data_IF_660179446767
#
_entry.id   IF_660179446767
#
_cell.length_a   1.000
_cell.length_b   1.000
_cell.length_c   1.000
_cell.angle_alpha   90.00
_cell.angle_beta   90.00
_cell.angle_gamma   90.00
#
_symmetry.space_group_name_H-M   'P 1'
#
loop_
_entity.id
_entity.type
_entity.pdbx_description
1 polymer ?
#
# COMPACT_ATOMS: atom_id res chain seq x y z
N UNK A 1 11.13 5.97 13.55
CA UNK A 1 10.76 5.93 12.01
C UNK A 1 12.23 6.45 11.25
N UNK A 2 12.72 5.71 10.65
CA UNK A 2 13.85 5.95 9.59
C UNK A 2 12.88 6.89 8.42
N UNK A 3 13.64 8.66 8.43
CA UNK A 3 13.03 8.96 7.16
C UNK A 3 13.91 8.60 6.10
N UNK A 4 13.08 7.33 5.23
CA UNK A 4 13.44 7.08 3.98
C UNK A 4 14.05 8.96 3.02
N UNK A 5 15.44 9.07 2.79
CA UNK A 5 15.40 10.04 1.93
C UNK A 5 14.68 9.72 0.39
N UNK A 6 13.94 10.84 0.13
CA UNK A 6 13.12 11.02 -1.03
C UNK A 6 13.81 12.04 -1.27
N UNK A 7 14.72 12.21 -2.97
CA UNK A 7 15.34 13.00 -3.45
C UNK A 7 14.67 13.32 -5.18
N UNK A 8 15.33 14.30 -5.59
CA UNK A 8 14.17 14.42 -7.06
C UNK A 8 15.68 14.67 -7.66
N UNK A 9 15.15 14.57 -8.91
CA UNK A 9 16.27 14.91 -9.94
C UNK A 9 15.21 15.65 -10.66
N UNK A 10 15.84 16.32 -11.50
CA UNK A 10 14.87 17.88 -12.48
C UNK A 10 16.08 17.97 -13.67
N UNK A 11 15.11 17.38 -14.97
CA UNK A 11 15.54 17.25 -15.94
C UNK A 11 15.13 18.63 -17.17
N UNK A 12 15.52 18.46 -18.31
CA UNK A 12 14.82 19.79 -18.85
C UNK A 12 13.26 19.43 -18.85
N UNK A 13 12.78 18.03 -19.32
CA UNK A 13 11.14 17.91 -19.68
C UNK A 13 10.61 17.31 -18.33
N UNK A 14 11.57 16.94 -17.46
CA UNK A 14 10.88 15.31 -16.56
C UNK A 14 11.05 16.20 -15.15
N UNK A 15 10.43 15.85 -14.19
CA UNK A 15 10.67 15.56 -12.87
C UNK A 15 10.61 13.97 -12.38
N UNK A 16 11.91 13.60 -11.56
CA UNK A 16 12.11 12.38 -11.27
C UNK A 16 12.16 12.05 -9.94
N UNK A 17 11.36 11.35 -9.46
CA UNK A 17 11.10 11.04 -8.09
C UNK A 17 11.88 10.05 -7.26
N UNK A 18 12.90 9.68 -6.49
CA UNK A 18 13.91 8.57 -6.36
C UNK A 18 13.64 8.17 -4.72
N UNK A 19 13.50 6.59 -4.54
CA UNK A 19 13.15 6.15 -3.08
C UNK A 19 13.80 4.88 -3.41
N UNK A 20 15.51 5.09 -2.85
CA UNK A 20 16.35 4.00 -2.28
C UNK A 20 16.38 2.85 -3.39
N UNK A 21 16.22 3.25 -4.90
CA UNK A 21 16.23 2.80 -5.88
C UNK A 21 17.06 2.68 -6.68
N UNK A 22 17.80 1.67 -7.94
CA UNK A 22 18.63 1.80 -8.77
C UNK A 22 17.64 2.12 -10.24
N UNK A 23 18.70 2.83 -10.81
CA UNK A 23 17.62 3.45 -12.47
C UNK A 23 18.68 3.83 -13.39
N UNK A 24 18.24 3.45 -14.71
CA UNK A 24 18.93 4.81 -15.63
C UNK A 24 18.44 5.54 -15.96
N UNK A 25 18.66 6.59 -16.23
CA UNK A 25 18.25 7.62 -16.94
C UNK A 25 18.89 8.86 -17.84
N UNK A 26 18.29 8.93 -19.19
CA UNK A 26 18.59 9.27 -20.55
C UNK A 26 18.02 10.37 -20.93
N UNK A 27 18.66 11.56 -20.99
CA UNK A 27 18.68 12.86 -21.48
C UNK A 27 18.66 13.52 -22.52
N UNK A 28 17.66 13.61 -23.59
CA UNK A 28 18.60 13.78 -24.96
C UNK A 28 17.37 15.20 -25.82
N UNK A 29 17.71 16.30 -25.69
CA UNK A 29 17.22 17.46 -26.08
C UNK A 29 15.61 17.63 -25.56
N UNK A 30 15.20 17.46 -26.00
CA UNK A 30 13.35 17.59 -25.56
C UNK A 30 12.62 15.64 -25.09
N UNK A 31 13.70 15.01 -24.89
CA UNK A 31 12.66 13.97 -23.87
C UNK A 31 13.64 13.36 -22.96
N UNK A 32 13.23 12.93 -21.94
CA UNK A 32 13.87 12.04 -21.05
C UNK A 32 13.23 10.46 -20.71
N UNK A 33 14.14 9.87 -20.19
CA UNK A 33 13.74 8.49 -20.55
C UNK A 33 14.19 7.90 -19.28
N UNK A 34 13.68 7.09 -18.50
CA UNK A 34 13.41 6.35 -17.62
C UNK A 34 13.60 4.58 -17.38
N UNK A 35 14.28 3.91 -17.21
CA UNK A 35 14.46 2.66 -16.78
C UNK A 35 14.41 2.30 -15.15
N UNK A 36 13.73 1.92 -14.43
CA UNK A 36 13.39 0.96 -13.50
C UNK A 36 14.83 -0.22 -12.97
N UNK A 37 15.38 -0.24 -13.02
CA UNK A 37 16.26 -1.99 -12.42
C UNK A 37 15.75 -2.43 -11.28
N UNK A 38 14.92 -1.67 -10.51
CA UNK A 38 15.03 -2.27 -8.87
C UNK A 38 14.44 -1.09 -7.84
N UNK A 39 13.36 -1.70 -7.31
CA UNK A 39 12.15 -0.99 -6.69
C UNK A 39 11.01 -0.03 -6.99
N UNK A 40 10.55 0.85 -7.03
CA UNK A 40 10.10 2.06 -7.56
C UNK A 40 10.48 3.55 -7.67
N UNK A 41 9.85 4.06 -8.78
CA UNK A 41 10.80 5.22 -9.84
C UNK A 41 9.51 6.29 -9.94
N UNK A 42 9.15 7.38 -9.92
CA UNK A 42 8.36 8.10 -10.06
C UNK A 42 8.61 9.11 -10.99
N UNK A 43 7.96 9.33 -12.32
CA UNK A 43 8.19 10.36 -13.31
C UNK A 43 6.94 11.24 -13.69
N UNK A 44 7.63 12.43 -13.82
CA UNK A 44 6.55 13.71 -14.37
C UNK A 44 6.67 14.40 -14.98
N UNK A 45 6.09 15.17 -15.90
CA UNK A 45 6.50 16.22 -16.40
C UNK A 45 6.61 17.50 -15.84
N UNK A 46 7.82 18.43 -16.05
CA UNK A 46 8.40 19.71 -15.54
C UNK A 46 7.06 20.58 -15.78
N UNK A 47 6.19 20.86 -16.79
CA UNK A 47 5.09 21.84 -17.01
C UNK A 47 4.17 20.80 -16.24
N UNK A 48 3.61 19.68 -15.83
CA UNK A 48 2.94 19.53 -14.89
C UNK A 48 3.46 18.69 -14.01
N UNK A 49 3.91 19.20 -12.88
CA UNK A 49 4.29 17.65 -12.27
C UNK A 49 2.92 16.83 -11.40
N UNK A 50 1.92 17.65 -11.24
CA UNK A 50 1.26 16.25 -10.47
C UNK A 50 0.94 15.47 -11.35
N UNK A 51 1.18 15.49 -12.62
CA UNK A 51 1.15 14.34 -13.67
C UNK A 51 2.21 13.44 -13.21
N UNK A 52 2.59 12.71 -11.80
CA UNK A 52 3.38 11.49 -11.86
C UNK A 52 2.74 9.89 -12.48
N UNK A 53 3.69 9.40 -12.74
CA UNK A 53 3.63 8.13 -12.96
C UNK A 53 4.84 7.01 -12.38
N UNK A 54 3.96 6.27 -11.48
CA UNK A 54 5.17 5.22 -11.04
C UNK A 54 5.72 4.21 -12.18
N UNK A 55 7.02 3.86 -12.54
CA UNK A 55 7.54 3.03 -13.08
C UNK A 55 7.98 2.19 -12.42
N UNK A 56 7.40 1.20 -12.09
CA UNK A 56 8.11 0.20 -11.40
C UNK A 56 9.39 -0.98 -11.78
N UNK A 57 9.85 -1.81 -11.33
CA UNK A 57 10.89 -2.55 -11.43
C UNK A 57 10.85 -3.24 -12.83
N UNK A 58 11.94 -3.22 -13.56
CA UNK A 58 12.41 -3.86 -15.06
C UNK A 58 11.10 -3.19 -16.24
N UNK A 59 10.82 -1.62 -15.80
CA UNK A 59 9.85 -0.99 -16.35
C UNK A 59 10.28 0.35 -17.10
N UNK A 60 10.01 0.57 -18.27
CA UNK A 60 10.73 2.06 -18.91
C UNK A 60 9.80 2.80 -19.19
N UNK A 61 10.12 4.72 -18.96
CA UNK A 61 8.75 5.66 -19.24
C UNK A 61 9.63 6.56 -19.99
N UNK A 62 8.93 7.66 -20.54
CA UNK A 62 9.48 8.45 -21.44
C UNK A 62 8.50 9.74 -21.18
N UNK A 63 9.28 10.87 -20.95
CA UNK A 63 8.45 12.17 -20.70
C UNK A 63 9.14 13.13 -22.24
N UNK A 64 8.48 13.59 -23.33
CA UNK A 64 8.59 14.01 -24.18
C UNK A 64 7.96 15.75 -23.77
N UNK A 65 8.78 16.73 -24.26
CA UNK A 65 8.66 18.22 -24.16
C UNK A 65 6.90 18.57 -24.46
N UNK A 66 5.99 18.81 -23.34
CA UNK A 66 4.76 19.66 -23.43
C UNK A 66 3.57 18.37 -23.64
N UNK A 67 3.89 16.84 -23.23
CA UNK A 67 3.47 15.54 -23.66
C UNK A 67 3.57 15.12 -21.78
N UNK A 68 2.36 14.14 -21.94
CA UNK A 68 2.44 13.52 -20.26
C UNK A 68 3.45 12.43 -20.33
N UNK A 69 3.97 11.54 -19.24
CA UNK A 69 4.71 10.69 -19.46
C UNK A 69 4.02 9.25 -20.27
N UNK A 70 5.05 8.80 -20.61
CA UNK A 70 4.51 7.28 -21.40
C UNK A 70 4.02 6.25 -20.46
N UNK A 71 3.03 5.64 -20.75
CA UNK A 71 2.65 4.41 -19.77
C UNK A 71 3.93 3.84 -19.39
N UNK A 72 4.04 2.99 -18.12
CA UNK A 72 5.27 2.29 -17.96
C UNK A 72 5.34 0.64 -18.75
N UNK A 73 5.91 0.64 -19.44
CA UNK A 73 6.36 -0.99 -20.59
C UNK A 73 7.52 -1.82 -19.59
N UNK A 74 6.89 -3.03 -19.93
CA UNK A 74 8.19 -4.48 -19.19
C UNK A 74 9.41 -4.12 -20.44
N UNK A 75 10.44 -4.22 -19.77
CA UNK A 75 11.70 -4.01 -20.68
C UNK A 75 12.64 -5.23 -20.58
N UNK A 76 13.05 -5.75 -21.67
CA UNK A 76 12.93 -7.22 -21.61
C UNK A 76 15.01 -7.34 -20.97
N UNK A 77 15.48 -8.35 -20.16
CA UNK A 77 16.27 -8.09 -19.78
C UNK A 77 17.57 -8.05 -20.59
N UNK A 78 18.17 -8.18 -21.49
CA UNK A 78 18.97 -8.38 -23.05
C UNK A 78 19.16 -6.34 -23.45
N UNK A 79 17.20 -6.13 -23.16
CA UNK A 79 17.42 -5.03 -23.84
C UNK A 79 18.22 -3.75 -22.12
N UNK A 80 17.51 -3.95 -21.45
CA UNK A 80 18.44 -3.64 -20.12
C UNK A 80 19.31 -3.74 -20.10
N UNK A 81 20.39 -4.92 -19.83
CA UNK A 81 21.83 -4.81 -20.62
C UNK A 81 22.48 -3.78 -21.20
N UNK A 82 21.91 -4.24 -22.62
CA UNK A 82 22.30 -3.22 -23.44
C UNK A 82 22.30 -1.25 -23.07
N UNK A 83 21.19 -1.27 -22.05
CA UNK A 83 21.38 0.44 -21.62
C UNK A 83 21.81 0.72 -20.89
N UNK A 84 22.25 -0.60 -19.99
CA UNK A 84 23.05 -0.03 -18.50
C UNK A 84 24.54 -0.57 -19.53
N UNK A 85 25.09 -0.66 -20.25
CA UNK A 85 26.30 -0.74 -20.68
C UNK A 85 26.89 -0.04 -21.72
N UNK A 86 25.79 0.86 -22.20
CA UNK A 86 26.02 1.66 -23.16
C UNK A 86 25.84 3.20 -22.51
N UNK A 87 26.51 3.72 -22.13
CA UNK A 87 26.97 5.37 -22.00
C UNK A 87 25.84 6.53 -23.03
N UNK A 88 25.23 6.28 -23.40
CA UNK A 88 24.48 7.32 -24.28
C UNK A 88 23.02 7.42 -24.45
N UNK A 89 22.17 8.05 -24.11
CA UNK A 89 21.34 8.68 -24.63
C UNK A 89 20.22 7.73 -25.47
N UNK A 90 20.88 7.90 -26.59
CA UNK A 90 20.45 6.93 -27.83
C UNK A 90 19.80 5.75 -27.57
N UNK A 91 20.73 5.02 -26.69
CA UNK A 91 20.35 3.20 -26.36
C UNK A 91 19.29 3.29 -25.72
N UNK A 92 18.02 4.13 -25.45
CA UNK A 92 16.50 4.28 -25.47
C UNK A 92 15.82 4.00 -26.35
N UNK A 93 16.60 4.19 -27.82
CA UNK A 93 15.76 3.93 -28.88
C UNK A 93 14.98 2.92 -28.86
N UNK A 94 15.88 1.70 -28.57
CA UNK A 94 15.65 0.57 -28.45
C UNK A 94 14.21 0.11 -28.18
N UNK A 95 13.82 0.90 -27.44
CA UNK A 95 12.87 0.84 -26.42
C UNK A 95 11.29 1.44 -27.00
N UNK A 96 10.54 0.23 -27.58
CA UNK A 96 9.24 0.46 -28.20
C UNK A 96 7.86 1.51 -27.25
N UNK A 97 8.00 2.66 -27.12
CA UNK A 97 7.31 3.52 -26.59
C UNK A 97 6.20 3.69 -26.87
N UNK A 98 5.04 3.69 -25.89
CA UNK A 98 3.30 3.48 -26.38
C UNK A 98 3.68 5.43 -26.53
N UNK A 99 2.78 5.71 -27.52
CA UNK A 99 2.26 6.89 -27.69
C UNK A 99 1.74 7.39 -26.48
N UNK A 100 2.70 8.61 -25.99
CA UNK A 100 3.02 9.86 -25.10
C UNK A 100 1.12 10.33 -24.92
N UNK A 101 0.78 10.47 -24.30
CA UNK A 101 -0.77 11.37 -23.93
C UNK A 101 -0.35 12.60 -23.87
N UNK A 102 -1.24 13.76 -24.09
CA UNK A 102 -1.07 14.91 -24.03
C UNK A 102 -1.73 15.27 -22.31
N UNK A 103 -0.72 16.36 -21.82
CA UNK A 103 -0.98 16.62 -20.44
C UNK A 103 -2.13 16.55 -19.94
N UNK A 104 -3.11 17.24 -20.93
CA UNK A 104 -4.76 17.23 -20.14
C UNK A 104 -5.72 16.34 -20.13
N UNK A 105 -5.34 14.86 -21.39
CA UNK A 105 -5.56 13.98 -21.56
C UNK A 105 -5.30 13.08 -19.98
N UNK A 106 -4.01 12.86 -19.79
CA UNK A 106 -3.79 12.71 -18.65
C UNK A 106 -4.26 12.77 -17.53
N UNK A 107 -4.55 14.13 -17.33
CA UNK A 107 -5.11 15.06 -15.79
C UNK A 107 -6.38 14.34 -15.66
N UNK A 108 -7.16 14.21 -17.00
CA UNK A 108 -8.56 13.75 -16.48
C UNK A 108 -8.66 12.40 -16.48
N UNK A 109 -7.78 11.16 -16.89
CA UNK A 109 -7.69 10.20 -16.51
C UNK A 109 -7.27 9.60 -15.18
N UNK A 110 -6.12 10.53 -14.22
CA UNK A 110 -6.21 11.02 -12.91
C UNK A 110 -7.03 11.22 -12.35
N UNK A 111 -7.85 12.13 -13.07
CA UNK A 111 -9.44 12.36 -11.95
C UNK A 111 -10.56 11.65 -11.84
N UNK A 112 -10.77 10.66 -12.92
CA UNK A 112 -11.54 9.65 -13.09
C UNK A 112 -11.06 8.88 -12.08
N UNK A 113 -9.90 8.32 -12.58
CA UNK A 113 -9.24 7.22 -11.29
C UNK A 113 -10.01 7.65 -9.90
N UNK A 114 -9.13 9.10 -9.29
CA UNK A 114 -9.71 9.21 -8.05
C UNK A 114 -10.96 9.16 -7.54
N UNK A 115 -12.30 9.48 -8.19
CA UNK A 115 -13.57 9.36 -7.88
C UNK A 115 -13.94 8.05 -7.91
N UNK A 116 -13.34 7.19 -8.76
CA UNK A 116 -13.49 5.52 -8.94
C UNK A 116 -12.85 5.24 -7.12
N UNK A 117 -11.69 5.43 -6.74
CA UNK A 117 -11.39 4.62 -5.47
C UNK A 117 -12.19 5.50 -4.22
N UNK A 118 -12.53 7.12 -4.45
CA UNK A 118 -12.75 7.59 -3.60
C UNK A 118 -14.63 6.87 -2.78
N UNK A 119 -15.06 6.35 -4.16
CA UNK A 119 -16.41 5.62 -3.98
C UNK A 119 -16.35 4.63 -3.80
N UNK A 120 -15.36 3.39 -3.86
CA UNK A 120 -14.86 2.35 -2.96
C UNK A 120 -14.87 2.29 -1.79
N UNK A 121 -13.88 3.07 -1.50
CA UNK A 121 -13.49 3.26 -0.28
C UNK A 121 -14.65 3.51 0.96
N UNK A 122 -15.29 4.52 0.12
CA UNK A 122 -17.10 5.05 0.61
C UNK A 122 -17.52 3.66 0.93
N UNK A 123 -18.07 2.61 0.08
CA UNK A 123 -18.71 1.25 0.18
C UNK A 123 -18.20 0.65 1.22
N UNK A 124 -16.74 0.13 1.22
CA UNK A 124 -16.13 -0.87 2.02
C UNK A 124 -16.10 -0.37 3.31
N UNK A 125 -16.48 0.52 3.66
CA UNK A 125 -16.87 1.65 5.35
C UNK A 125 -17.97 1.30 5.38
N UNK A 126 -18.72 1.59 4.51
CA UNK A 126 -20.49 1.11 4.92
C UNK A 126 -20.64 -0.15 5.25
N UNK A 127 -20.16 -1.31 4.40
CA UNK A 127 -20.26 -2.67 4.52
C UNK A 127 -19.76 -3.12 5.62
N UNK A 128 -18.85 -2.50 6.29
CA UNK A 128 -17.11 -2.99 7.54
C UNK A 128 -18.78 -2.30 8.83
N UNK A 129 -19.52 -1.29 9.00
CA UNK A 129 -20.09 -0.48 9.78
C UNK A 129 -21.23 -1.72 9.71
N UNK A 130 -22.06 -2.29 8.81
CA UNK A 130 -23.52 -2.92 9.10
C UNK A 130 -22.78 -4.49 9.47
N UNK A 131 -21.66 -4.84 9.46
CA UNK A 131 -20.95 -5.90 10.10
C UNK A 131 -20.83 -6.24 11.33
N UNK A 132 -20.24 -5.05 11.84
CA UNK A 132 -19.73 -5.02 13.29
C UNK A 132 -21.41 -4.29 14.00
N UNK A 133 -22.45 -4.05 13.32
CA UNK A 133 -23.61 -3.76 14.26
C UNK A 133 -24.22 -4.83 14.18
N UNK A 134 -24.46 -5.59 12.85
CA UNK A 134 -24.94 -7.40 13.64
C UNK A 134 -23.85 -8.34 14.49
N UNK A 135 -22.72 -7.99 14.50
CA UNK A 135 -21.92 -9.03 15.34
C UNK A 135 -22.41 -8.25 16.91
N UNK A 136 -22.59 -7.05 16.98
CA UNK A 136 -22.89 -6.44 18.12
C UNK A 136 -24.85 -6.63 19.31
N UNK A 137 -25.59 -7.18 18.10
CA UNK A 137 -26.77 -7.31 18.16
C UNK A 137 -27.31 -9.25 18.33
N UNK A 138 -26.08 -9.88 17.55
CA UNK A 138 -25.82 -11.13 18.45
C UNK A 138 -25.51 -11.64 19.28
N UNK A 139 -24.18 -10.25 19.61
CA UNK A 139 -23.60 -11.00 20.89
C UNK A 139 -24.75 -10.55 22.19
N UNK A 140 -25.42 -9.39 21.99
CA UNK A 140 -26.70 -9.22 23.24
C UNK A 140 -27.16 -10.00 22.94
N UNK A 141 -28.19 -10.33 22.22
CA UNK A 141 -29.31 -12.02 22.25
C UNK A 141 -28.76 -13.10 22.95
N UNK A 142 -27.36 -13.28 22.72
CA UNK A 142 -26.64 -14.45 23.72
C UNK A 142 -26.50 -13.91 24.95
N UNK A 143 -26.55 -13.29 25.35
CA UNK A 143 -25.87 -13.30 26.65
C UNK A 143 -27.41 -12.68 27.25
N UNK A 144 -28.23 -12.65 26.55
CA UNK A 144 -29.40 -12.60 27.44
C UNK A 144 -30.26 -14.05 27.69
N UNK A 145 -29.99 -15.33 26.58
CA UNK A 145 -30.34 -16.05 26.87
C UNK A 145 -29.79 -17.03 27.68
N UNK A 146 -28.43 -16.65 28.03
CA UNK A 146 -27.74 -17.17 29.17
C UNK A 146 -27.87 -16.54 30.25
N UNK A 147 -28.24 -15.68 30.48
CA UNK A 147 -28.80 -15.13 32.27
C UNK A 147 -30.17 -15.73 32.17
N UNK A 148 -30.95 -15.81 31.27
CA UNK A 148 -32.04 -16.74 31.77
C UNK A 148 -32.16 -18.32 31.95
N UNK A 149 -31.62 -18.83 31.69
CA UNK A 149 -31.17 -19.97 31.98
C UNK A 149 -30.47 -20.38 33.09
N UNK A 150 -29.82 -19.86 33.93
CA UNK A 150 -29.03 -19.66 35.56
C UNK A 150 -29.69 -19.84 36.55
N UNK A 151 -30.98 -19.44 36.15
CA UNK A 151 -32.34 -19.51 37.36
C UNK A 151 -33.13 -20.58 37.21
N UNK A 152 -32.12 -21.70 37.70
CA UNK A 152 -33.08 -22.91 38.07
C UNK A 152 -32.35 -23.80 38.95
N UNK A 153 -32.88 -23.56 40.14
CA UNK A 153 -32.76 -24.19 41.20
C UNK A 153 -31.89 -25.68 41.71
N UNK A 154 -30.61 -25.25 42.00
CA UNK A 154 -29.73 -26.19 42.51
C UNK A 154 -30.47 -26.65 44.40
N UNK A 155 -30.98 -27.57 44.57
CA UNK A 155 -31.26 -27.86 46.28
C UNK A 155 -30.18 -27.86 46.99
N UNK A 156 -30.34 -27.35 47.95
CA UNK A 156 -29.12 -27.05 49.02
C UNK A 156 -29.32 -28.81 49.47
N UNK A 157 -27.70 -29.29 49.03
CA UNK A 157 -27.15 -30.46 49.60
C UNK A 157 -26.34 -30.04 51.01
N UNK A 158 -26.70 -30.30 51.77
CA UNK A 158 -26.09 -30.44 53.51
C UNK A 158 -24.69 -30.61 53.49
N UNK A 159 -23.47 -29.85 52.69
CA UNK A 159 -22.45 -30.82 53.36
C UNK A 159 -21.81 -30.58 54.84
N UNK A 160 -21.48 -32.14 55.47
CA UNK A 160 -21.19 -32.02 56.81
C UNK A 160 -19.73 -31.06 57.15
N UNK A 161 -19.81 -30.23 58.23
CA UNK A 161 -18.87 -29.36 58.36
C UNK A 161 -18.25 -30.74 59.16
N UNK A 162 -16.96 -31.22 58.51
CA UNK A 162 -15.74 -31.85 59.33
C UNK A 162 -15.20 -31.09 60.44
N UNK A 163 -15.27 -31.26 61.37
CA UNK A 163 -14.51 -30.01 62.43
C UNK A 163 -13.14 -30.94 62.54
N UNK A 164 -12.49 -31.39 62.19
CA UNK A 164 -11.70 -32.23 62.67
C UNK A 164 -10.27 -31.75 61.55
N UNK A 165 -10.53 -31.07 60.30
CA UNK A 165 -9.36 -30.56 59.75
C UNK A 165 -8.51 -29.04 60.22
N UNK A 166 -9.17 -28.83 61.61
CA UNK A 166 -9.00 -27.54 61.86
C UNK A 166 -7.68 -27.58 62.56
N UNK A 167 -7.85 -28.21 63.67
CA UNK A 167 -6.25 -28.86 64.22
C UNK A 167 -4.67 -29.04 63.70
N UNK A 168 -5.36 -29.50 62.44
CA UNK A 168 -3.75 -30.04 61.90
C UNK A 168 -2.96 -28.54 61.13
N UNK A 169 -3.51 -27.67 61.37
CA UNK A 169 -2.89 -26.62 60.72
C UNK A 169 -2.04 -25.30 61.23
N UNK A 170 -2.59 -25.99 63.16
CA UNK A 170 -2.09 -24.87 63.83
C UNK A 170 -0.33 -25.78 64.34
N UNK A 171 -0.10 -26.68 64.15
CA UNK A 171 0.92 -27.00 64.66
C UNK A 171 2.40 -26.87 64.13
N UNK A 172 1.88 -26.25 62.27
CA UNK A 172 3.25 -26.05 61.55
C UNK A 172 3.65 -24.68 61.40
N UNK A 173 3.10 -24.03 62.60
CA UNK A 173 3.29 -22.30 62.71
C UNK A 173 4.35 -21.84 63.37
N UNK A 174 4.45 -22.68 64.77
CA UNK A 174 5.30 -22.43 65.63
C UNK A 174 6.71 -23.44 65.52
N UNK A 175 7.19 -23.45 64.51
CA UNK A 175 8.81 -23.68 64.20
C UNK A 175 9.99 -23.56 63.18
#
# INVERSE_FOLDING_TARGET
>A
GKRRNRFKIRTVTAVVGVRGTEFVLGTSGSQTNLLTISGLVTIAPVEAPEIEVEVPENQASQVQQGLAPTPPIPVAAEVQEQIIQEDSPQVFNVVDYPPAPTIEKAREEQQSQQESEDQNEEQEQEEDQEQEEQEEVESEETVEEQETSLIQESPLEELPLDLDSLEEVQEQLDK
#
